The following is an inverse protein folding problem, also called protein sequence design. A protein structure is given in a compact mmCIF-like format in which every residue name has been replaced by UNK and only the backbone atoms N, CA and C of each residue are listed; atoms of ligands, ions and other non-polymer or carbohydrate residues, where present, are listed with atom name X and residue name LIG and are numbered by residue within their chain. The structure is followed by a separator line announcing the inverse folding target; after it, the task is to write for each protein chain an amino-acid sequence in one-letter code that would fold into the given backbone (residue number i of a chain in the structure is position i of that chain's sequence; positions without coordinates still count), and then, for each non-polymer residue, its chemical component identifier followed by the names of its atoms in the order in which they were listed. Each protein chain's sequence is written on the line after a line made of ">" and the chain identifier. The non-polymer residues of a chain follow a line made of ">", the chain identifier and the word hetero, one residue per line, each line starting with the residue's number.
data_IF_301731505267
#
_entry.id   IF_301731505267
#
_cell.length_a   1.000
_cell.length_b   1.000
_cell.length_c   1.000
_cell.angle_alpha   90.00
_cell.angle_beta   90.00
_cell.angle_gamma   90.00
#
_symmetry.space_group_name_H-M   'P 1'
#
loop_
_entity.id
_entity.type
_entity.pdbx_description
1 polymer ?
#
# COMPACT_ATOMS: atom_id res chain seq x y z
N UNK A 1 -1.83 46.31 19.38
CA UNK A 1 -2.85 46.23 18.62
C UNK A 1 -4.10 45.94 19.38
N UNK A 2 -5.11 46.48 19.68
CA UNK A 2 -6.47 45.67 20.23
C UNK A 2 -6.86 45.03 18.89
N UNK A 3 -7.98 43.81 19.75
CA UNK A 3 -8.72 43.30 18.77
C UNK A 3 -9.43 43.41 17.37
N UNK A 4 -9.90 44.62 17.76
CA UNK A 4 -10.52 45.38 16.60
C UNK A 4 -9.38 45.69 15.23
N UNK A 5 -8.63 45.99 15.57
CA UNK A 5 -7.31 46.57 14.97
C UNK A 5 -6.69 45.56 14.26
N UNK A 6 -6.31 44.16 15.32
CA UNK A 6 -6.26 43.40 14.25
C UNK A 6 -6.74 42.36 13.47
N UNK A 7 -8.56 42.52 13.64
CA UNK A 7 -9.28 41.86 12.63
C UNK A 7 -9.14 42.60 11.60
N UNK A 8 -8.87 44.30 10.95
CA UNK A 8 -8.53 45.10 10.40
C UNK A 8 -6.99 44.70 9.53
N UNK A 9 -6.61 43.84 10.32
CA UNK A 9 -5.44 44.47 9.42
C UNK A 9 -5.12 42.71 8.88
N UNK A 10 -6.24 41.74 9.41
CA UNK A 10 -6.10 40.52 8.63
C UNK A 10 -7.08 40.75 7.31
N UNK A 11 -7.95 41.05 7.70
CA UNK A 11 -9.32 41.38 6.17
C UNK A 11 -8.42 42.59 5.60
N UNK A 12 -6.96 43.31 5.63
CA UNK A 12 -6.53 44.32 4.63
C UNK A 12 -5.41 43.36 4.28
N UNK A 13 -4.77 42.41 4.77
CA UNK A 13 -3.97 41.72 4.23
C UNK A 13 -4.84 40.46 3.19
N UNK A 14 -5.93 40.15 3.76
CA UNK A 14 -6.52 39.28 3.49
C UNK A 14 -7.99 39.56 3.45
N UNK A 15 -8.51 40.27 2.15
CA UNK A 15 -9.96 40.96 1.96
C UNK A 15 -11.02 39.84 1.69
N UNK A 16 -10.42 38.47 1.29
CA UNK A 16 -11.24 37.57 1.28
C UNK A 16 -11.87 36.66 2.54
N UNK A 17 -10.95 36.86 3.59
CA UNK A 17 -11.18 35.95 4.98
C UNK A 17 -12.70 35.73 5.11
N UNK A 18 -13.04 34.60 5.72
CA UNK A 18 -13.91 34.48 6.34
C UNK A 18 -14.42 34.99 7.58
N UNK A 19 -15.27 35.74 8.05
CA UNK A 19 -15.42 36.78 9.40
C UNK A 19 -15.41 35.62 9.83
N UNK A 20 -16.96 34.26 9.78
CA UNK A 20 -17.49 34.04 10.64
C UNK A 20 -16.69 32.92 11.66
N UNK A 21 -15.26 32.50 11.16
CA UNK A 21 -13.87 32.04 11.12
C UNK A 21 -13.24 32.83 12.24
N UNK A 22 -13.36 34.13 11.51
CA UNK A 22 -12.34 35.22 12.34
C UNK A 22 -12.70 35.49 13.36
N UNK A 23 -13.86 36.01 13.58
CA UNK A 23 -14.85 36.12 14.38
C UNK A 23 -14.54 35.01 16.30
N UNK A 24 -14.33 33.59 15.55
CA UNK A 24 -14.24 32.95 16.13
C UNK A 24 -12.81 32.87 16.85
N UNK A 25 -11.86 32.94 15.82
CA UNK A 25 -10.38 33.12 16.32
C UNK A 25 -10.26 34.23 17.47
N UNK A 26 -10.59 35.27 17.32
CA UNK A 26 -10.10 36.24 17.88
C UNK A 26 -10.73 36.52 19.06
N UNK A 27 -12.36 35.77 19.26
CA UNK A 27 -12.36 34.96 20.34
C UNK A 27 -11.47 34.75 21.36
N UNK A 28 -11.39 33.45 20.75
CA UNK A 28 -10.43 32.80 21.24
C UNK A 28 -8.90 33.56 22.01
N UNK A 29 -8.63 34.18 21.01
CA UNK A 29 -7.22 35.67 20.97
C UNK A 29 -7.27 36.48 22.10
N UNK A 30 -8.79 36.81 22.52
CA UNK A 30 -9.05 38.09 23.57
C UNK A 30 -8.57 38.06 24.99
N UNK A 31 -8.05 36.89 25.30
CA UNK A 31 -8.14 36.68 26.28
C UNK A 31 -7.37 35.46 26.88
N UNK A 32 -6.03 35.99 27.92
CA UNK A 32 -5.03 34.41 28.48
C UNK A 32 -6.01 33.30 28.74
N UNK A 33 -5.71 32.12 28.85
CA UNK A 33 -6.43 31.14 29.79
C UNK A 33 -5.77 31.03 30.90
N UNK A 34 -6.42 30.91 31.28
CA UNK A 34 -5.83 30.14 33.14
C UNK A 34 -5.77 29.17 33.56
N UNK A 35 -5.62 28.32 32.31
CA UNK A 35 -5.31 26.75 32.94
C UNK A 35 -3.88 26.64 33.71
N UNK A 36 -3.55 25.78 34.02
CA UNK A 36 -2.08 24.57 34.82
C UNK A 36 -1.32 24.90 33.32
N UNK A 37 -1.44 24.65 32.40
CA UNK A 37 -0.58 24.62 31.66
C UNK A 37 -0.86 25.24 30.18
N UNK A 38 -0.08 26.45 29.37
CA UNK A 38 -0.79 27.37 28.32
C UNK A 38 0.79 27.35 27.87
N UNK A 39 0.58 27.87 26.64
CA UNK A 39 1.14 27.95 25.18
C UNK A 39 0.91 29.11 24.98
N UNK A 40 2.53 30.03 23.97
CA UNK A 40 2.51 30.99 24.21
C UNK A 40 1.97 30.95 22.56
N UNK A 41 0.61 31.94 21.91
CA UNK A 41 0.11 31.83 20.57
C UNK A 41 0.13 33.21 19.68
N UNK A 42 1.12 33.07 18.80
CA UNK A 42 0.81 34.57 17.86
C UNK A 42 -0.51 34.89 17.26
N UNK A 43 -0.91 35.77 17.60
CA UNK A 43 -2.43 36.42 17.01
C UNK A 43 -2.27 36.52 15.71
N UNK A 44 -1.05 37.21 15.19
CA UNK A 44 -0.96 37.09 13.60
C UNK A 44 0.65 36.52 13.24
N UNK A 45 0.56 35.40 12.90
CA UNK A 45 0.75 34.59 12.84
C UNK A 45 2.46 34.80 12.31
N UNK A 46 3.58 33.91 12.82
CA UNK A 46 4.61 34.26 12.32
C UNK A 46 5.50 33.74 11.29
N UNK A 47 4.37 33.10 10.46
CA UNK A 47 5.02 32.73 9.31
C UNK A 47 5.37 33.93 8.09
N UNK A 48 6.86 33.93 7.22
CA UNK A 48 7.50 34.40 6.36
C UNK A 48 6.53 35.03 5.42
N UNK A 49 5.21 34.68 4.81
CA UNK A 49 4.36 34.73 3.79
C UNK A 49 3.06 35.20 4.73
N UNK A 50 3.22 35.46 6.40
CA UNK A 50 1.63 35.91 6.35
C UNK A 50 2.24 37.88 7.68
N UNK A 51 2.90 37.39 8.39
CA UNK A 51 3.30 38.68 9.17
C UNK A 51 4.60 38.46 9.68
N UNK A 52 6.02 38.14 9.20
CA UNK A 52 7.12 38.73 9.13
C UNK A 52 7.23 39.46 10.07
N UNK A 53 6.84 40.85 10.14
CA UNK A 53 6.80 41.88 11.09
C UNK A 53 6.58 41.45 12.33
N UNK A 54 5.82 40.90 12.66
CA UNK A 54 5.74 40.14 13.84
C UNK A 54 5.56 39.33 14.70
N UNK A 55 6.78 39.12 14.26
CA UNK A 55 7.62 37.56 14.65
C UNK A 55 7.74 37.31 15.98
N UNK A 56 8.57 38.72 16.42
CA UNK A 56 9.49 38.89 17.93
C UNK A 56 8.07 39.36 18.67
N UNK A 57 7.88 38.62 19.78
CA UNK A 57 6.70 38.83 20.95
C UNK A 57 8.01 40.17 22.33
N UNK A 58 9.04 40.23 21.70
CA UNK A 58 9.84 41.23 22.69
C UNK A 58 9.60 43.22 22.26
N UNK A 59 9.40 42.92 20.41
CA UNK A 59 9.24 43.91 19.78
C UNK A 59 7.83 43.91 19.65
N UNK A 60 7.17 42.74 19.73
CA UNK A 60 5.05 43.51 19.49
C UNK A 60 4.45 42.29 20.50
N UNK A 61 4.21 42.65 22.14
CA UNK A 61 4.08 41.95 23.21
C UNK A 61 2.79 41.89 23.18
N UNK A 62 2.19 42.45 22.51
CA UNK A 62 0.79 42.13 22.40
C UNK A 62 0.26 41.21 21.35
N UNK A 63 0.83 40.98 20.26
CA UNK A 63 0.94 39.84 19.55
C UNK A 63 0.86 38.34 20.28
N UNK A 64 0.65 38.71 21.96
CA UNK A 64 1.41 36.87 21.86
C UNK A 64 0.06 36.71 23.25
N UNK A 65 -0.49 35.79 23.09
CA UNK A 65 -1.76 35.47 23.87
C UNK A 65 -1.52 34.26 24.41
N UNK A 66 -1.34 33.58 25.82
CA UNK A 66 -1.22 32.70 26.47
C UNK A 66 -2.82 31.58 26.37
N UNK A 67 -2.70 30.65 25.52
CA UNK A 67 -3.57 29.74 24.89
C UNK A 67 -3.30 28.30 25.83
N UNK A 68 -4.18 27.67 26.78
CA UNK A 68 -4.50 26.08 26.85
C UNK A 68 -4.37 25.37 25.42
N UNK A 69 -4.04 23.89 26.09
CA UNK A 69 -3.70 23.43 24.19
C UNK A 69 -4.59 23.55 23.09
N UNK A 70 -5.88 22.88 24.36
CA UNK A 70 -7.08 23.09 23.04
C UNK A 70 -7.40 24.32 22.41
N UNK A 71 -7.44 25.60 22.92
CA UNK A 71 -7.59 26.79 22.42
C UNK A 71 -6.81 27.19 21.23
N UNK A 72 -5.18 26.43 21.70
CA UNK A 72 -4.20 26.83 20.26
C UNK A 72 -4.52 26.15 19.53
N UNK A 73 -5.18 24.86 19.80
CA UNK A 73 -5.49 24.32 17.95
C UNK A 73 -7.13 24.44 17.85
N UNK A 74 -7.52 24.96 17.89
CA UNK A 74 -8.89 25.70 17.62
C UNK A 74 -8.61 27.07 16.75
N UNK A 75 -7.65 27.93 17.85
CA UNK A 75 -7.02 29.57 16.88
C UNK A 75 -6.44 29.03 16.14
N UNK A 76 -5.14 28.19 15.63
CA UNK A 76 -4.94 27.46 14.84
C UNK A 76 -5.89 27.23 13.19
N UNK A 77 -6.74 26.43 13.77
CA UNK A 77 -7.61 25.61 13.00
C UNK A 77 -8.83 27.16 12.53
N UNK A 78 -9.49 27.87 13.14
CA UNK A 78 -10.33 28.98 12.74
C UNK A 78 -9.22 30.35 12.09
N UNK A 79 -7.88 30.43 12.38
CA UNK A 79 -7.03 31.18 11.45
C UNK A 79 -6.99 30.64 9.73
N UNK A 80 -6.46 29.75 9.62
CA UNK A 80 -6.70 28.63 9.07
C UNK A 80 -7.72 28.72 7.70
N UNK A 81 -8.99 28.68 8.64
CA UNK A 81 -10.46 28.47 8.02
C UNK A 81 -10.64 29.84 7.56
N UNK A 82 -10.13 30.48 8.33
CA UNK A 82 -10.20 32.28 7.80
C UNK A 82 -9.96 32.74 6.58
N UNK A 83 -8.74 32.63 6.67
CA UNK A 83 -7.71 33.34 5.67
C UNK A 83 -7.55 32.54 4.23
N UNK A 84 -7.69 30.70 4.46
CA UNK A 84 -7.46 29.97 3.65
C UNK A 84 -5.96 29.88 3.34
N UNK A 85 -4.65 30.31 3.51
CA UNK A 85 -3.77 30.65 3.23
C UNK A 85 -3.07 29.02 4.07
N UNK A 86 -2.38 28.47 2.53
CA UNK A 86 -0.85 27.18 3.40
C UNK A 86 -0.48 27.28 4.64
N UNK A 87 0.20 28.61 4.59
CA UNK A 87 0.90 28.61 5.93
C UNK A 87 0.31 28.74 6.99
N UNK A 88 -0.98 29.21 7.34
CA UNK A 88 -1.44 29.06 8.31
C UNK A 88 -2.21 27.23 8.56
N UNK A 89 -2.37 26.56 7.74
CA UNK A 89 -2.54 25.32 7.70
C UNK A 89 -1.70 24.61 8.51
N UNK A 90 -0.02 24.83 8.04
CA UNK A 90 0.71 23.97 8.56
C UNK A 90 1.63 23.69 10.21
N UNK A 91 0.88 24.98 10.74
CA UNK A 91 0.47 24.96 12.22
C UNK A 91 -0.51 23.79 12.90
N UNK A 92 -1.75 23.69 12.53
CA UNK A 92 -2.81 22.67 12.55
C UNK A 92 -2.09 21.59 12.39
N UNK A 93 -2.05 20.92 11.08
CA UNK A 93 -1.20 19.54 11.32
C UNK A 93 0.01 19.29 12.25
N UNK A 94 0.96 19.75 12.44
CA UNK A 94 2.10 19.85 13.60
C UNK A 94 1.25 19.81 14.81
N UNK A 95 0.46 20.42 15.32
CA UNK A 95 -0.26 20.45 16.63
C UNK A 95 -1.44 19.22 16.99
N UNK A 96 -1.64 18.72 15.47
CA UNK A 96 -2.57 17.14 15.35
C UNK A 96 -1.72 16.03 15.12
N UNK A 97 -0.73 16.17 14.45
CA UNK A 97 -0.07 14.94 14.40
C UNK A 97 1.32 14.97 14.57
N UNK A 98 1.77 16.24 15.42
CA UNK A 98 3.35 16.34 15.57
C UNK A 98 3.73 15.64 17.19
N UNK A 99 2.65 15.71 17.61
CA UNK A 99 2.83 14.91 19.40
C UNK A 99 2.47 13.68 19.76
N UNK A 100 3.26 13.53 20.31
CA UNK A 100 4.10 11.96 20.89
C UNK A 100 2.80 12.18 22.32
N UNK A 101 2.66 10.70 22.75
CA UNK A 101 1.82 9.94 23.69
C UNK A 101 1.70 10.83 24.91
N UNK A 102 3.22 10.98 24.97
CA UNK A 102 4.32 11.23 26.29
C UNK A 102 4.18 12.89 26.79
N UNK A 103 3.22 13.93 26.26
CA UNK A 103 4.37 15.61 26.06
C UNK A 103 2.89 15.38 27.21
N UNK A 104 3.37 16.70 27.74
CA UNK A 104 2.65 17.16 29.21
C UNK A 104 1.78 17.65 28.60
N UNK A 105 1.08 18.31 27.07
CA UNK A 105 0.07 18.94 26.64
C UNK A 105 -1.55 17.72 26.84
N UNK A 106 -0.39 16.31 27.12
CA UNK A 106 -1.96 15.63 27.20
C UNK A 106 -2.41 14.85 28.65
N UNK A 107 -1.52 15.64 29.61
CA UNK A 107 -1.61 15.23 31.20
C UNK A 107 -3.03 15.82 31.91
N UNK A 108 -3.45 16.92 30.87
CA UNK A 108 -4.21 18.06 31.95
C UNK A 108 -5.48 17.69 30.77
N UNK A 109 -6.35 17.07 29.62
CA UNK A 109 -7.25 17.64 28.65
C UNK A 109 -8.15 16.33 28.57
N UNK A 110 -9.37 16.25 28.52
CA UNK A 110 -10.78 16.04 29.53
C UNK A 110 -10.99 15.00 28.13
N UNK A 111 -12.31 14.54 28.13
CA UNK A 111 -12.67 13.41 27.09
C UNK A 111 -13.08 14.39 26.02
N UNK A 112 -13.78 15.63 26.50
CA UNK A 112 -14.33 16.81 25.56
C UNK A 112 -13.17 17.11 24.74
N UNK A 113 -11.92 17.97 25.48
CA UNK A 113 -10.98 18.40 24.69
C UNK A 113 -10.33 17.23 24.12
N UNK A 114 -10.49 15.86 24.01
CA UNK A 114 -9.80 14.90 23.09
C UNK A 114 -11.03 14.98 21.43
N UNK A 115 -12.20 14.96 21.94
CA UNK A 115 -13.42 14.88 21.06
C UNK A 115 -13.17 16.68 19.99
N UNK A 116 -12.79 17.71 20.44
CA UNK A 116 -12.40 18.73 20.17
C UNK A 116 -11.63 18.61 19.37
N UNK A 117 -10.20 18.15 19.71
CA UNK A 117 -9.16 17.64 19.04
C UNK A 117 -9.28 16.91 17.88
N UNK A 118 -9.96 16.03 17.96
CA UNK A 118 -10.41 15.12 16.87
C UNK A 118 -11.15 15.65 15.87
N UNK A 119 -12.53 16.41 16.01
CA UNK A 119 -13.02 17.49 15.36
C UNK A 119 -11.93 18.24 14.34
N UNK A 120 -11.14 18.71 15.01
CA UNK A 120 -9.83 19.66 14.21
C UNK A 120 -9.13 18.73 13.47
N UNK A 121 -8.74 17.28 14.08
CA UNK A 121 -8.19 16.71 12.96
C UNK A 121 -9.04 16.39 11.54
N UNK A 122 -10.57 15.75 11.90
CA UNK A 122 -11.24 15.52 10.44
C UNK A 122 -11.23 17.13 9.82
N UNK A 123 -11.45 17.96 10.09
CA UNK A 123 -11.53 19.68 9.73
C UNK A 123 -10.20 19.41 8.85
N UNK A 124 -8.82 19.32 8.98
CA UNK A 124 -7.76 19.08 8.88
C UNK A 124 -7.62 18.56 7.64
N UNK A 125 -8.19 17.02 7.57
CA UNK A 125 -8.33 15.60 6.60
C UNK A 125 -8.87 16.51 5.17
N UNK A 126 -10.00 16.88 5.55
CA UNK A 126 -11.15 17.33 4.48
C UNK A 126 -10.35 18.57 3.70
N UNK A 127 -9.96 19.61 4.36
CA UNK A 127 -9.12 20.61 3.77
C UNK A 127 -7.89 20.12 2.96
N UNK A 128 -7.11 19.54 3.54
CA UNK A 128 -5.51 19.25 3.17
C UNK A 128 -5.32 18.16 3.09
N UNK A 129 -5.98 16.80 3.17
CA UNK A 129 -5.22 15.83 2.50
C UNK A 129 -6.28 15.16 1.36
N UNK A 130 -7.36 16.22 1.01
CA UNK A 130 -8.04 15.71 -0.80
C UNK A 130 -7.19 16.24 -1.59
N UNK A 131 -7.95 16.30 -2.78
CA UNK A 131 -7.02 16.78 -4.09
C UNK A 131 -5.98 17.67 -4.44
N UNK A 132 -5.83 18.92 -3.37
CA UNK A 132 -4.72 19.63 -3.02
C UNK A 132 -3.61 18.81 -2.77
N UNK A 133 -3.65 17.82 -1.86
CA UNK A 133 -2.03 17.73 -1.10
C UNK A 133 -1.13 16.94 -1.73
N UNK A 134 0.28 17.65 -1.30
CA UNK A 134 1.47 17.19 -2.42
C UNK A 134 1.95 15.95 -2.58
N UNK A 135 1.40 15.24 -1.43
CA UNK A 135 1.64 13.52 -1.69
C UNK A 135 -0.01 12.92 -2.37
N UNK A 136 -0.80 13.36 -2.24
CA UNK A 136 -1.89 12.11 -2.27
C UNK A 136 -3.37 13.19 -3.09
N UNK A 137 -3.35 14.48 -3.39
CA UNK A 137 -3.81 15.43 -3.96
C UNK A 137 -3.30 15.09 -5.91
N UNK A 138 -4.45 15.65 -6.44
CA UNK A 138 -4.11 15.66 -8.07
C UNK A 138 -2.86 15.66 -8.17
N UNK A 139 -2.26 14.77 -8.62
CA UNK A 139 -0.60 14.48 -8.97
C UNK A 139 -0.21 16.10 -9.88
N UNK A 140 0.54 17.02 -9.16
CA UNK A 140 1.19 17.48 -9.89
C UNK A 140 1.79 17.40 -10.74
N UNK A 141 1.63 17.64 -12.11
CA UNK A 141 1.62 17.45 -13.07
C UNK A 141 3.68 17.82 -12.91
N UNK A 142 4.33 17.05 -12.77
CA UNK A 142 5.42 17.39 -12.57
C UNK A 142 5.73 17.29 -13.95
N UNK A 143 5.87 18.09 -14.84
CA UNK A 143 6.40 18.50 -16.43
C UNK A 143 7.26 17.95 -16.89
N UNK A 144 7.27 16.99 -17.92
CA UNK A 144 8.32 16.37 -18.14
C UNK A 144 9.81 16.72 -18.04
N UNK A 145 9.70 18.38 -18.36
CA UNK A 145 10.93 19.26 -18.38
C UNK A 145 11.94 18.54 -17.10
N UNK A 146 10.64 18.42 -15.64
CA UNK A 146 11.12 18.92 -14.34
C UNK A 146 11.69 17.51 -13.85
N UNK A 147 11.04 16.35 -14.55
CA UNK A 147 11.41 14.89 -14.42
C UNK A 147 12.57 14.57 -15.53
N UNK A 148 12.28 15.15 -16.54
CA UNK A 148 13.99 15.53 -17.31
C UNK A 148 15.58 15.77 -16.67
N UNK A 149 14.92 16.95 -15.87
CA UNK A 149 15.53 17.63 -14.89
C UNK A 149 16.60 16.85 -14.17
N UNK A 150 15.69 16.11 -13.20
CA UNK A 150 15.98 15.31 -11.93
C UNK A 150 16.45 14.17 -12.42
N UNK A 151 15.85 13.17 -13.44
CA UNK A 151 16.67 12.16 -14.20
C UNK A 151 18.18 12.53 -14.72
N UNK A 152 18.49 13.92 -15.48
CA UNK A 152 19.60 14.14 -15.31
C UNK A 152 20.86 14.22 -14.70
N UNK A 153 20.45 15.14 -13.19
CA UNK A 153 20.60 15.35 -11.85
C UNK A 153 21.09 13.91 -11.23
N UNK A 154 20.49 12.83 -11.44
CA UNK A 154 20.26 11.80 -10.82
C UNK A 154 21.43 10.50 -11.45
N UNK A 155 21.34 11.25 -12.64
CA UNK A 155 22.49 10.16 -13.75
C UNK A 155 23.63 10.01 -13.38
N UNK A 156 24.44 8.69 -13.39
CA UNK A 156 25.61 8.55 -13.07
C UNK A 156 26.17 8.73 -11.69
N UNK A 157 25.01 8.86 -10.96
CA UNK A 157 25.21 8.99 -9.27
C UNK A 157 25.32 8.03 -8.61
N UNK A 158 26.16 7.31 -7.70
CA UNK A 158 26.20 5.96 -6.95
C UNK A 158 25.15 6.10 -6.48
N UNK A 159 24.14 5.00 -6.21
CA UNK A 159 23.67 5.11 -5.22
C UNK A 159 24.37 4.80 -4.05
N UNK A 160 24.22 5.76 -2.44
CA UNK A 160 25.07 5.04 -1.41
C UNK A 160 24.81 3.29 -0.93
N UNK A 161 25.80 3.06 -0.57
CA UNK A 161 25.71 1.44 0.49
C UNK A 161 24.84 1.30 1.05
N UNK A 162 23.90 0.70 0.96
CA UNK A 162 22.65 0.38 1.80
C UNK A 162 23.32 -0.46 3.44
N UNK A 163 23.27 -0.25 4.13
CA UNK A 163 23.44 -0.70 6.12
C UNK A 163 22.72 -2.14 6.07
N UNK A 164 23.06 -2.88 6.00
CA UNK A 164 22.39 -3.78 6.46
C UNK A 164 21.02 -4.13 7.33
N UNK A 165 20.80 -3.06 8.29
CA UNK A 165 19.77 -3.04 8.84
C UNK A 165 18.76 -2.18 7.82
N UNK A 166 19.00 -1.59 7.42
CA UNK A 166 18.08 -0.86 5.99
C UNK A 166 17.71 -1.86 4.85
N UNK A 167 18.69 -2.97 4.28
CA UNK A 167 18.22 -3.63 3.83
C UNK A 167 17.47 -5.11 4.30
N UNK A 168 17.43 -5.25 5.97
CA UNK A 168 16.53 -5.69 6.45
C UNK A 168 15.15 -5.55 6.29
N UNK A 169 15.54 -4.08 6.94
CA UNK A 169 13.78 -3.60 7.08
C UNK A 169 13.17 -3.02 5.64
N UNK A 170 13.73 -3.13 4.48
CA UNK A 170 12.91 -2.99 3.33
C UNK A 170 12.59 -4.75 2.71
N UNK A 171 13.38 -5.47 3.29
CA UNK A 171 12.86 -7.67 3.29
C UNK A 171 11.51 -7.23 4.02
N UNK A 172 11.72 -7.00 5.13
CA UNK A 172 10.80 -7.22 6.48
C UNK A 172 9.24 -6.38 5.41
N UNK A 173 9.09 -4.83 5.41
CA UNK A 173 8.55 -4.37 4.47
C UNK A 173 7.83 -4.58 3.45
N UNK A 174 8.81 -5.41 2.20
CA UNK A 174 8.26 -6.28 1.49
C UNK A 174 7.03 -7.55 1.88
N UNK A 175 8.10 -8.11 2.89
CA UNK A 175 7.20 -9.43 3.17
C UNK A 175 6.06 -9.07 3.99
N UNK A 176 5.58 -8.33 4.95
CA UNK A 176 4.26 -7.86 5.84
C UNK A 176 3.97 -7.02 4.19
N UNK A 177 4.02 -6.46 3.31
CA UNK A 177 3.27 -6.65 2.34
C UNK A 177 2.38 -7.27 1.79
N UNK A 178 3.16 -8.24 1.06
CA UNK A 178 2.63 -9.75 0.60
C UNK A 178 1.76 -10.39 1.51
N UNK A 179 1.99 -10.47 2.44
CA UNK A 179 1.20 -10.75 4.02
C UNK A 179 -0.16 -10.93 3.77
N UNK A 180 -0.05 -8.90 3.56
CA UNK A 180 -2.21 -8.86 4.11
C UNK A 180 -2.32 -8.24 2.71
N UNK A 181 -1.45 -8.51 1.56
CA UNK A 181 -2.03 -8.00 0.12
C UNK A 181 -2.87 -9.02 -0.34
N UNK A 182 -4.09 -9.31 -0.50
CA UNK A 182 -4.86 -9.94 -1.32
C UNK A 182 -5.47 -8.48 -2.45
N UNK A 183 -4.74 -9.18 -3.62
CA UNK A 183 -5.06 -8.83 -5.15
C UNK A 183 -6.56 -9.22 -5.20
N UNK A 184 -7.42 -7.97 -4.97
CA UNK A 184 -8.88 -8.52 -5.61
C UNK A 184 -9.08 -9.32 -6.84
N UNK A 185 -10.18 -10.01 -7.29
CA UNK A 185 -10.34 -10.52 -7.88
C UNK A 185 -10.40 -9.82 -9.33
N UNK A 186 -11.14 -8.04 -9.14
CA UNK A 186 -11.54 -7.68 -10.04
C UNK A 186 -9.97 -6.86 -10.63
N UNK A 187 -9.28 -6.33 -9.94
CA UNK A 187 -7.93 -6.00 -9.98
C UNK A 187 -6.69 -7.25 -11.04
N UNK A 188 -7.21 -8.55 -10.71
CA UNK A 188 -6.53 -9.23 -11.65
C UNK A 188 -6.65 -9.68 -12.84
N UNK A 189 -8.20 -9.31 -12.54
CA UNK A 189 -9.08 -9.07 -14.29
C UNK A 189 -8.78 -8.03 -14.68
N UNK A 190 -8.23 -7.09 -14.55
CA UNK A 190 -7.88 -5.62 -15.25
C UNK A 190 -6.28 -5.46 -15.22
N UNK A 191 -5.42 -6.28 -14.89
CA UNK A 191 -4.27 -6.19 -15.15
C UNK A 191 -4.38 -7.17 -16.32
N UNK A 192 -4.85 -8.33 -15.90
CA UNK A 192 -4.72 -9.75 -16.95
C UNK A 192 -5.19 -8.84 -18.28
N UNK A 193 -6.32 -8.09 -18.40
CA UNK A 193 -6.96 -7.44 -19.76
C UNK A 193 -6.00 -6.61 -20.08
N UNK A 194 -5.11 -5.29 -19.32
CA UNK A 194 -4.50 -4.82 -19.90
C UNK A 194 -2.93 -5.16 -20.03
N UNK A 195 -2.61 -6.35 -19.66
CA UNK A 195 -1.31 -7.00 -20.35
C UNK A 195 -1.80 -7.63 -21.49
N UNK A 196 -3.12 -8.72 -22.05
CA UNK A 196 -3.29 -9.29 -22.81
C UNK A 196 -3.59 -7.98 -24.38
N UNK A 197 -4.07 -6.79 -23.86
CA UNK A 197 -4.53 -5.83 -24.67
C UNK A 197 -2.97 -5.11 -25.22
N UNK A 198 -2.02 -4.75 -24.70
CA UNK A 198 -0.48 -4.45 -24.74
C UNK A 198 0.13 -5.63 -25.46
N UNK A 199 0.07 -6.79 -25.45
CA UNK A 199 0.89 -7.80 -26.54
C UNK A 199 -0.06 -8.36 -27.74
N UNK A 200 -1.39 -7.84 -27.66
CA UNK A 200 -2.02 -7.59 -28.75
C UNK A 200 -1.86 -6.74 -29.67
N UNK A 201 -1.64 -5.45 -29.43
CA UNK A 201 -1.38 -4.06 -29.68
C UNK A 201 0.01 -3.81 -30.41
N UNK A 202 0.61 -4.13 -29.08
CA UNK A 202 2.51 -4.25 -29.81
C UNK A 202 3.25 -5.61 -30.00
N UNK A 203 2.08 -6.31 -30.38
CA UNK A 203 2.90 -7.61 -31.23
C UNK A 203 4.35 -7.42 -31.94
N UNK A 204 5.11 -7.36 -30.78
CA UNK A 204 6.97 -7.09 -30.97
C UNK A 204 7.54 -8.62 -31.68
N UNK A 205 7.07 -8.68 -32.78
CA UNK A 205 7.71 -9.67 -33.96
C UNK A 205 8.93 -9.72 -33.72
N UNK A 206 9.49 -10.12 -32.40
CA UNK A 206 11.38 -10.45 -32.36
C UNK A 206 11.62 -11.01 -33.82
N UNK A 207 12.14 -10.18 -34.25
CA UNK A 207 13.71 -10.72 -35.46
C UNK A 207 13.99 -11.91 -35.33
N UNK A 208 14.10 -12.58 -36.32
CA UNK A 208 15.12 -14.30 -35.90
C UNK A 208 16.52 -14.42 -35.61
N UNK A 209 16.59 -12.90 -35.34
CA UNK A 209 18.37 -12.67 -35.11
C UNK A 209 17.69 -12.26 -33.70
N UNK A 210 16.92 -11.74 -33.24
CA UNK A 210 16.85 -11.36 -31.25
C UNK A 210 16.53 -12.85 -31.01
N UNK A 211 15.44 -13.50 -31.91
CA UNK A 211 15.41 -15.33 -31.20
C UNK A 211 16.29 -16.39 -31.37
N UNK A 212 17.37 -15.70 -32.28
CA UNK A 212 18.29 -16.30 -31.98
C UNK A 212 19.45 -16.66 -30.94
N UNK A 213 19.23 -15.13 -31.07
CA UNK A 213 20.50 -14.31 -29.74
C UNK A 213 19.82 -15.10 -28.33
N UNK A 214 18.42 -14.46 -27.86
CA UNK A 214 17.86 -15.41 -27.05
C UNK A 214 18.42 -16.62 -27.02
N UNK A 215 17.70 -17.41 -27.44
CA UNK A 215 18.19 -18.78 -27.80
C UNK A 215 19.40 -19.52 -27.62
N UNK A 216 20.64 -19.07 -28.36
CA UNK A 216 21.77 -18.98 -28.03
C UNK A 216 22.82 -18.60 -26.54
N UNK A 217 21.95 -17.64 -26.02
CA UNK A 217 22.43 -17.01 -24.56
C UNK A 217 21.84 -18.34 -23.57
N UNK A 218 20.80 -18.63 -24.19
CA UNK A 218 19.91 -19.79 -22.93
C UNK A 218 20.42 -21.32 -23.32
N UNK A 219 21.45 -21.74 -24.28
CA UNK A 219 22.29 -23.00 -24.47
C UNK A 219 23.09 -23.56 -23.69
N UNK A 220 23.33 -24.74 -23.72
CA UNK A 220 24.91 -25.34 -22.74
C UNK A 220 24.95 -24.52 -21.72
N UNK A 221 26.63 -24.27 -21.96
CA UNK A 221 27.17 -23.53 -20.50
C UNK A 221 26.35 -21.79 -19.92
N UNK A 222 26.02 -21.25 -21.10
CA UNK A 222 25.10 -19.87 -20.79
C UNK A 222 23.64 -20.30 -20.04
N UNK A 223 23.13 -21.99 -19.95
CA UNK A 223 21.88 -21.92 -18.93
C UNK A 223 21.93 -21.79 -17.75
N UNK A 224 21.31 -21.01 -17.27
CA UNK A 224 21.24 -21.05 -15.54
C UNK A 224 21.09 -22.00 -14.59
N UNK A 225 21.14 -23.16 -15.29
CA UNK A 225 20.86 -24.54 -14.37
C UNK A 225 21.87 -25.18 -15.50
N UNK A 226 22.90 -25.18 -16.32
CA UNK A 226 23.65 -25.79 -16.61
C UNK A 226 25.16 -26.60 -15.55
N UNK A 227 25.01 -27.80 -15.28
CA UNK A 227 25.98 -27.81 -14.22
C UNK A 227 25.27 -28.36 -12.52
N UNK A 228 24.18 -27.66 -12.85
CA UNK A 228 23.10 -28.03 -11.75
C UNK A 228 22.42 -29.26 -11.75
N UNK A 229 22.65 -29.99 -10.71
CA UNK A 229 21.32 -31.65 -10.38
C UNK A 229 20.11 -30.97 -9.46
N UNK A 230 19.10 -31.28 -9.98
CA UNK A 230 17.74 -31.54 -9.21
C UNK A 230 18.36 -32.43 -7.76
N UNK A 231 17.79 -32.42 -6.86
CA UNK A 231 17.74 -32.52 -5.89
C UNK A 231 16.68 -33.96 -5.41
N UNK A 232 17.25 -34.63 -4.55
CA UNK A 232 16.68 -35.93 -4.90
C UNK A 232 15.04 -36.20 -4.81
N UNK A 233 14.52 -34.97 -3.62
CA UNK A 233 13.37 -34.76 -3.30
C UNK A 233 12.35 -34.08 -4.61
N UNK A 234 13.27 -33.19 -5.24
CA UNK A 234 12.79 -32.50 -6.86
C UNK A 234 12.31 -33.54 -8.17
N UNK A 235 13.29 -34.64 -7.58
CA UNK A 235 13.09 -35.74 -8.35
C UNK A 235 12.06 -36.43 -7.92
N UNK A 236 11.85 -36.78 -7.12
CA UNK A 236 10.61 -37.61 -6.25
C UNK A 236 9.26 -36.40 -7.02
N UNK A 237 9.16 -35.51 -6.54
CA UNK A 237 7.97 -34.66 -7.19
C UNK A 237 7.98 -34.56 -8.17
N UNK A 238 9.06 -34.41 -9.51
CA UNK A 238 8.42 -34.64 -10.90
C UNK A 238 8.36 -36.22 -10.89
N UNK A 239 8.74 -37.25 -10.40
CA UNK A 239 7.91 -38.36 -10.77
C UNK A 239 6.53 -38.65 -10.33
N UNK A 240 6.19 -38.13 -8.98
CA UNK A 240 4.87 -38.39 -8.88
C UNK A 240 3.82 -37.52 -9.83
N UNK A 241 4.62 -36.20 -10.30
CA UNK A 241 3.79 -35.20 -11.51
C UNK A 241 3.37 -36.20 -12.73
N UNK A 242 4.85 -36.82 -12.99
CA UNK A 242 4.54 -37.62 -14.14
C UNK A 242 4.06 -39.26 -14.01
N UNK A 243 3.97 -39.73 -13.18
CA UNK A 243 2.72 -40.81 -12.93
C UNK A 243 1.55 -40.21 -13.26
N UNK A 244 0.80 -38.64 -12.59
CA UNK A 244 -0.42 -38.37 -12.72
C UNK A 244 -1.14 -38.39 -14.15
N UNK A 245 0.21 -37.40 -15.06
CA UNK A 245 0.07 -37.48 -16.15
C UNK A 245 -0.44 -38.79 -16.97
N UNK A 246 0.76 -39.80 -16.97
CA UNK A 246 0.99 -40.65 -17.59
C UNK A 246 -0.65 -41.85 -17.21
N UNK A 247 -0.83 -41.72 -16.18
CA UNK A 247 -2.36 -42.42 -15.74
C UNK A 247 -3.58 -41.63 -16.48
N UNK A 248 -3.36 -40.35 -16.95
CA UNK A 248 -4.60 -39.39 -17.28
C UNK A 248 -4.43 -39.70 -18.64
N UNK A 249 -3.58 -40.28 -19.50
CA UNK A 249 -3.50 -40.37 -21.15
C UNK A 249 -4.13 -41.52 -21.30
N UNK A 250 -3.75 -42.77 -20.63
CA UNK A 250 -4.59 -43.77 -20.75
C UNK A 250 -6.45 -44.27 -20.53
N UNK A 251 -7.16 -44.60 -21.42
CA UNK A 251 -8.10 -44.40 -21.30
C UNK A 251 -9.61 -44.75 -20.45
N UNK A 252 -8.65 -46.13 -19.82
CA UNK A 252 -9.12 -46.72 -18.92
C UNK A 252 -8.71 -46.00 -17.16
N UNK A 253 -7.85 -45.06 -17.03
CA UNK A 253 -8.09 -44.51 -16.03
C UNK A 253 -9.11 -43.39 -15.67
N UNK A 254 -9.64 -42.47 -16.79
CA UNK A 254 -10.66 -41.67 -16.40
C UNK A 254 -12.33 -42.50 -16.24
N UNK A 255 -11.79 -43.58 -15.63
CA UNK A 255 -12.97 -44.14 -15.08
C UNK A 255 -12.28 -44.93 -13.52
N UNK A 256 -11.35 -44.47 -12.54
CA UNK A 256 -10.93 -45.02 -12.27
C UNK A 256 -11.58 -44.93 -10.78
N UNK A 257 -12.72 -43.99 -10.30
CA UNK A 257 -13.20 -44.49 -9.01
C UNK A 257 -14.58 -45.18 -9.58
N UNK A 258 -14.83 -45.37 -10.36
CA UNK A 258 -15.89 -46.69 -10.99
C UNK A 258 -15.11 -47.53 -10.88
N UNK A 259 -13.98 -47.65 -11.10
CA UNK A 259 -13.40 -49.42 -11.27
C UNK A 259 -12.80 -49.74 -10.24
N UNK A 260 -12.45 -48.87 -9.55
CA UNK A 260 -12.44 -49.26 -7.74
C UNK A 260 -13.83 -49.60 -6.89
N UNK A 261 -14.92 -49.06 -7.04
CA UNK A 261 -15.74 -49.34 -6.45
C UNK A 261 -16.49 -50.87 -7.51
N UNK A 262 -15.96 -51.30 -8.06
CA UNK A 262 -15.79 -52.94 -8.89
C UNK A 262 -15.50 -53.85 -8.65
N UNK A 263 -14.16 -53.24 -8.57
CA UNK A 263 -12.78 -54.15 -7.94
C UNK A 263 -13.24 -54.76 -6.53
N UNK A 264 -13.68 -53.44 -5.59
CA UNK A 264 -14.11 -53.73 -4.07
C UNK A 264 -15.63 -54.34 -4.16
N UNK A 265 -16.37 -54.52 -4.71
CA UNK A 265 -17.32 -55.74 -4.80
C UNK A 265 -17.18 -56.85 -5.27
N UNK A 266 -15.98 -56.76 -6.17
CA UNK A 266 -15.94 -58.80 -6.61
C UNK A 266 -14.52 -59.17 -6.04
N UNK A 267 -13.88 -58.30 -5.11
CA UNK A 267 -12.55 -59.20 -4.29
C UNK A 267 -13.33 -60.77 -3.57
N UNK A 268 -11.90 -61.58 -4.11
CA UNK A 268 -10.62 -61.37 -4.26
C UNK A 268 -10.87 -61.77 -6.25
N UNK A 269 -10.07 -60.96 -6.68
CA UNK A 269 -10.37 -61.56 -8.25
C UNK A 269 -8.75 -60.82 -9.04
N UNK A 270 -8.55 -61.94 -9.92
CA UNK A 270 -7.00 -61.58 -10.19
C UNK A 270 -7.38 -60.41 -11.70
N UNK A 271 -6.13 -59.82 -12.08
CA UNK A 271 -6.63 -58.96 -12.94
C UNK A 271 -7.03 -59.58 -14.46
N UNK A 272 -6.77 -60.44 -14.74
CA UNK A 272 -7.05 -60.87 -15.91
C UNK A 272 -8.69 -61.41 -15.42
N UNK A 273 -9.47 -62.09 -14.92
CA UNK A 273 -11.23 -61.79 -13.94
C UNK A 273 -11.16 -60.35 -13.81
N UNK A 274 -10.97 -59.55 -13.76
CA UNK A 274 -11.11 -57.92 -13.36
C UNK A 274 -11.43 -57.52 -14.80
N UNK A 275 -10.50 -57.61 -15.73
CA UNK A 275 -10.23 -57.35 -17.37
C UNK A 275 -11.48 -57.36 -17.86
N UNK A 276 -11.49 -58.91 -17.67
CA UNK A 276 -12.69 -59.64 -18.30
C UNK A 276 -14.38 -59.05 -18.16
N UNK A 277 -14.52 -58.88 -16.53
CA UNK A 277 -15.87 -58.39 -15.87
C UNK A 277 -15.98 -56.92 -16.84
N UNK A 278 -15.21 -55.71 -16.65
CA UNK A 278 -14.98 -54.72 -17.02
C UNK A 278 -15.07 -54.70 -18.47
N UNK A 279 -14.11 -55.22 -19.24
CA UNK A 279 -14.93 -55.69 -20.61
C UNK A 279 -16.25 -55.66 -20.92
N UNK A 280 -16.59 -56.58 -19.78
CA UNK A 280 -18.35 -57.16 -20.09
C UNK A 280 -19.11 -56.08 -20.05
N UNK A 281 -18.88 -54.94 -18.82
CA UNK A 281 -19.16 -53.42 -19.03
C UNK A 281 -19.15 -52.46 -19.88
N UNK A 282 -18.66 -52.74 -20.80
CA UNK A 282 -18.00 -51.67 -21.51
C UNK A 282 -17.21 -50.32 -21.71
N UNK A 283 -15.95 -51.44 -20.68
CA UNK A 283 -14.76 -50.33 -20.45
C UNK A 283 -13.80 -50.68 -21.23
N UNK A 284 -12.63 -50.09 -21.71
CA UNK A 284 -11.85 -50.33 -22.42
C UNK A 284 -11.20 -51.59 -22.20
N UNK A 285 -10.96 -52.15 -23.20
CA UNK A 285 -10.48 -53.03 -23.43
C UNK A 285 -8.37 -53.35 -23.40
N UNK A 286 -8.24 -52.95 -22.06
CA UNK A 286 -6.92 -52.60 -21.88
C UNK A 286 -5.85 -53.65 -20.51
N UNK A 287 -4.94 -53.16 -20.45
CA UNK A 287 -4.14 -54.13 -19.08
C UNK A 287 -4.25 -53.20 -18.14
N UNK A 288 -5.12 -53.41 -16.81
CA UNK A 288 -5.34 -53.08 -15.80
C UNK A 288 -4.85 -53.59 -14.30
N UNK A 289 -3.30 -53.99 -14.70
CA UNK A 289 -2.66 -54.58 -13.75
C UNK A 289 -1.96 -53.57 -12.47
N UNK A 290 -1.46 -52.94 -13.27
CA UNK A 290 -1.10 -51.24 -12.54
C UNK A 290 -1.93 -50.50 -11.84
N UNK A 291 -3.42 -50.78 -11.96
CA UNK A 291 -4.46 -49.98 -11.55
C UNK A 291 -4.97 -50.45 -10.60
N UNK A 292 -5.11 -51.99 -10.46
CA UNK A 292 -5.18 -52.66 -9.24
C UNK A 292 -4.39 -53.09 -8.26
N UNK A 293 -3.00 -52.72 -8.72
CA UNK A 293 -2.10 -52.42 -7.91
C UNK A 293 -2.13 -51.38 -7.00
N UNK A 294 -2.79 -50.33 -7.62
CA UNK A 294 -2.98 -48.61 -7.12
C UNK A 294 -4.11 -48.97 -5.71
N UNK A 295 -5.16 -49.47 -6.69
CA UNK A 295 -6.56 -50.35 -5.70
C UNK A 295 -6.30 -50.66 -4.13
N UNK A 296 -4.89 -51.59 -4.64
CA UNK A 296 -4.44 -52.81 -3.65
C UNK A 296 -3.64 -51.86 -2.50
N UNK A 297 -3.03 -51.15 -2.73
CA UNK A 297 -2.69 -49.72 -1.62
C UNK A 297 -3.31 -48.77 -1.38
N UNK A 298 -4.71 -48.73 -1.88
CA UNK A 298 -5.49 -47.54 -1.17
C UNK A 298 -5.97 -48.07 -0.70
N UNK A 299 -6.40 -49.82 -0.40
CA UNK A 299 -7.11 -50.24 0.57
C UNK A 299 -6.63 -50.59 1.57
N UNK A 300 -5.34 -50.65 1.96
CA UNK A 300 -4.52 -50.66 2.87
C UNK A 300 -4.18 -49.16 3.67
N UNK A 301 -4.74 -48.08 2.66
CA UNK A 301 -4.61 -47.04 3.75
C UNK A 301 -5.73 -46.18 4.26
#
# INVERSE_FOLDING_TARGET
>A
MNIQQIKQEILSRFPNAEETYLDKYLEICSKDDTTDYVEAHHILPKSKSLWPEYISFKSNPWNKVKLSYVNHCLAHLYIAKSINHFAAWTPVQRMIYGTNENSMKYRNITEEDVMVIAKCAEEYKTHYRGDIHHNTGLKRNVGDEARRKISLALKGKKKPERTEGHKQNLTSSIRKRYETYVVSQETREKLSSSIKKYYSENKRILSSAHKKAISDGMKGENHMYFGKTFSNEHKSKISESNKITKRNNQPHWKFYDELFEKYVQWQPITHSTFRTKVVKLGYPDKFYGNMIKSFETEKLA
#
